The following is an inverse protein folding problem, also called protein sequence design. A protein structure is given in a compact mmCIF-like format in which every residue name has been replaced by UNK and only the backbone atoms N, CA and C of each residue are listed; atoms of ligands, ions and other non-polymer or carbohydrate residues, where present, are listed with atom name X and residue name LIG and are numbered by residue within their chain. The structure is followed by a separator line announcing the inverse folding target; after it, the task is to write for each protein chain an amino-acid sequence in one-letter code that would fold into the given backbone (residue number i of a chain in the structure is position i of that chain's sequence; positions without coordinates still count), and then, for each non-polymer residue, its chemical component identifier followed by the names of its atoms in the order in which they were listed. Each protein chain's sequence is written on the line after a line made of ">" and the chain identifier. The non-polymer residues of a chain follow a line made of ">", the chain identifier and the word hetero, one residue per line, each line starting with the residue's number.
data_IF_009756376622
#
_entry.id   IF_009756376622
#
_cell.length_a   1.000
_cell.length_b   1.000
_cell.length_c   1.000
_cell.angle_alpha   90.00
_cell.angle_beta   90.00
_cell.angle_gamma   90.00
#
_symmetry.space_group_name_H-M   'P 1'
#
loop_
_entity.id
_entity.type
_entity.pdbx_description
1 polymer ?
#
# COMPACT_ATOMS: atom_id res chain seq x y z
N UNK A 1 -41.17 16.47 1.34
CA UNK A 1 -41.81 15.09 0.98
C UNK A 1 -40.91 14.56 -0.59
N UNK A 2 -41.23 15.75 -1.49
CA UNK A 2 -40.98 15.82 -2.73
C UNK A 2 -39.27 15.33 -2.76
N UNK A 3 -38.57 16.54 -1.98
CA UNK A 3 -36.77 16.22 -2.49
C UNK A 3 -36.74 15.30 -1.52
N UNK A 4 -37.23 14.25 -0.72
CA UNK A 4 -37.08 13.20 -0.37
C UNK A 4 -36.97 11.82 -1.10
N UNK A 5 -37.82 12.40 -2.04
CA UNK A 5 -38.76 11.27 -2.97
C UNK A 5 -36.94 11.51 -4.19
N UNK A 6 -37.25 12.63 -4.19
CA UNK A 6 -35.75 12.93 -5.51
C UNK A 6 -34.85 12.68 -4.70
N UNK A 7 -34.72 12.78 -3.65
CA UNK A 7 -33.17 12.28 -3.32
C UNK A 7 -32.75 10.73 -3.18
N UNK A 8 -34.08 9.92 -2.80
CA UNK A 8 -33.97 8.43 -2.82
C UNK A 8 -33.69 8.26 -4.20
N UNK A 9 -34.54 9.04 -5.25
CA UNK A 9 -34.39 8.36 -6.77
C UNK A 9 -32.89 8.67 -7.53
N UNK A 10 -32.19 9.19 -6.60
CA UNK A 10 -30.87 9.81 -7.12
C UNK A 10 -29.97 8.77 -6.47
N UNK A 11 -29.96 8.57 -4.96
CA UNK A 11 -29.66 7.39 -4.59
C UNK A 11 -29.79 5.90 -4.97
N UNK A 12 -30.54 5.68 -5.35
CA UNK A 12 -31.24 4.81 -6.00
C UNK A 12 -30.53 4.11 -7.49
N UNK A 13 -30.08 5.46 -8.24
CA UNK A 13 -29.95 5.64 -9.52
C UNK A 13 -28.24 5.47 -9.81
N UNK A 14 -27.96 5.98 -8.51
CA UNK A 14 -26.07 6.66 -8.20
C UNK A 14 -25.96 7.30 -8.96
N UNK A 15 -24.88 7.94 -8.64
CA UNK A 15 -24.22 9.75 -9.49
C UNK A 15 -23.09 9.42 -10.90
N UNK A 16 -23.21 9.52 -11.51
CA UNK A 16 -22.51 9.92 -12.96
C UNK A 16 -21.24 10.44 -12.60
N UNK A 17 -19.53 10.00 -13.11
CA UNK A 17 -19.03 10.83 -12.73
C UNK A 17 -18.56 12.15 -12.89
N UNK A 18 -19.48 12.27 -13.87
CA UNK A 18 -19.31 13.99 -14.88
C UNK A 18 -20.02 14.77 -13.77
N UNK A 19 -20.85 14.07 -13.22
CA UNK A 19 -21.85 15.22 -12.28
C UNK A 19 -20.92 14.91 -11.45
N UNK A 20 -20.13 14.94 -10.88
CA UNK A 20 -19.28 15.15 -9.60
C UNK A 20 -18.31 16.13 -9.84
N UNK A 21 -19.16 17.37 -9.61
CA UNK A 21 -18.22 19.04 -10.10
C UNK A 21 -17.19 18.95 -8.80
N UNK A 22 -16.50 18.47 -8.33
CA UNK A 22 -15.27 18.84 -7.61
C UNK A 22 -14.46 20.29 -8.05
N UNK A 23 -13.63 21.09 -7.02
CA UNK A 23 -13.64 22.37 -7.55
C UNK A 23 -12.27 22.25 -7.25
N UNK A 24 -11.62 21.10 -8.22
CA UNK A 24 -10.07 20.74 -8.79
C UNK A 24 -9.54 21.58 -9.18
N UNK A 25 -10.00 22.88 -10.30
CA UNK A 25 -9.12 23.37 -10.69
C UNK A 25 -8.08 23.32 -10.63
N UNK A 26 -7.28 23.07 -12.11
CA UNK A 26 -5.54 23.09 -11.10
C UNK A 26 -4.65 22.42 -10.38
N UNK A 27 -5.69 22.37 -9.42
CA UNK A 27 -4.82 21.71 -8.12
C UNK A 27 -4.50 19.94 -7.90
N UNK A 28 -3.54 19.56 -8.27
CA UNK A 28 -3.08 18.54 -8.03
C UNK A 28 -2.94 18.21 -6.63
N UNK A 29 -2.77 18.46 -5.93
CA UNK A 29 -2.90 18.68 -4.10
C UNK A 29 -4.47 18.12 -4.11
N UNK A 30 -5.65 18.78 -4.23
CA UNK A 30 -6.69 18.71 -4.48
C UNK A 30 -7.32 17.26 -5.20
N UNK A 31 -6.76 17.37 -6.44
CA UNK A 31 -7.44 15.75 -6.73
C UNK A 31 -7.24 14.48 -5.88
N UNK A 32 -5.61 14.51 -5.73
CA UNK A 32 -5.07 13.62 -4.62
C UNK A 32 -5.73 13.69 -3.18
N UNK A 33 -6.19 14.71 -2.63
CA UNK A 33 -6.88 14.90 -1.37
C UNK A 33 -8.25 13.94 -1.58
N UNK A 34 -9.08 14.40 -2.66
CA UNK A 34 -10.39 13.74 -3.04
C UNK A 34 -10.51 12.28 -3.11
N UNK A 35 -8.86 11.57 -4.01
CA UNK A 35 -8.76 10.01 -4.40
C UNK A 35 -8.58 9.30 -3.10
N UNK A 36 -7.90 10.15 -2.21
CA UNK A 36 -7.23 9.58 -0.67
C UNK A 36 -8.82 9.47 0.25
N UNK A 37 -9.30 10.40 0.28
CA UNK A 37 -10.45 10.49 0.71
C UNK A 37 -11.57 9.66 0.17
N UNK A 38 -12.05 9.28 -0.97
CA UNK A 38 -12.68 8.34 -1.21
C UNK A 38 -11.97 7.02 -1.24
N UNK A 39 -11.04 6.87 -0.96
CA UNK A 39 -9.83 5.34 -0.76
C UNK A 39 -10.68 5.10 1.09
N UNK A 40 -10.34 6.32 1.61
CA UNK A 40 -10.33 6.13 2.77
C UNK A 40 -12.06 5.85 3.50
N UNK A 41 -13.21 6.33 2.69
CA UNK A 41 -14.37 6.58 2.59
C UNK A 41 -14.60 4.80 2.20
N UNK A 42 -14.56 4.05 1.11
CA UNK A 42 -14.63 2.93 1.00
C UNK A 42 -14.26 1.73 2.11
N UNK A 43 -12.58 2.39 2.35
CA UNK A 43 -12.27 1.66 3.80
C UNK A 43 -12.85 1.84 5.09
N UNK A 44 -14.10 2.62 5.26
CA UNK A 44 -14.79 2.52 6.13
C UNK A 44 -15.89 1.48 6.29
N UNK A 45 -16.19 0.42 5.51
CA UNK A 45 -17.03 -0.71 5.44
C UNK A 45 -16.20 -1.79 5.61
N UNK A 46 -16.42 -3.18 6.00
CA UNK A 46 -15.52 -4.50 6.19
C UNK A 46 -15.35 -4.82 5.06
N UNK A 47 -15.49 -4.81 3.70
CA UNK A 47 -15.11 -5.57 3.20
C UNK A 47 -15.17 -4.74 1.11
N UNK A 48 -14.01 -4.42 0.85
CA UNK A 48 -14.12 -3.17 -0.52
C UNK A 48 -14.48 -4.63 -1.45
N UNK A 49 -15.79 -3.93 -2.73
CA UNK A 49 -16.12 -4.74 -3.53
C UNK A 49 -15.72 -4.34 -4.56
N UNK A 50 -15.55 -5.29 -5.55
CA UNK A 50 -15.40 -4.62 -6.71
C UNK A 50 -15.72 -3.98 -7.53
N UNK A 51 -17.18 -3.46 -7.14
CA UNK A 51 -17.67 -2.40 -7.83
C UNK A 51 -16.89 -0.82 -7.40
N UNK A 52 -16.42 -0.99 -5.71
CA UNK A 52 -15.87 0.05 -5.44
C UNK A 52 -14.62 0.09 -5.76
N UNK A 53 -13.60 -1.04 -5.75
CA UNK A 53 -12.22 -0.87 -6.82
C UNK A 53 -12.50 -0.58 -8.39
N UNK A 54 -13.38 -0.47 -8.43
CA UNK A 54 -13.93 -0.33 -10.55
C UNK A 54 -14.57 1.65 -10.45
N UNK A 55 -15.20 1.70 -9.24
CA UNK A 55 -15.54 3.11 -9.06
C UNK A 55 -13.89 4.08 -8.74
N UNK A 56 -12.97 3.48 -8.06
CA UNK A 56 -11.78 4.41 -7.47
C UNK A 56 -10.57 4.45 -8.83
N UNK A 57 -11.02 3.19 -9.51
CA UNK A 57 -10.27 3.62 -11.46
C UNK A 57 -10.96 4.41 -11.87
N UNK A 58 -12.45 4.25 -11.77
CA UNK A 58 -13.14 5.54 -12.71
C UNK A 58 -12.84 6.59 -12.00
N UNK A 59 -12.86 7.39 -10.63
CA UNK A 59 -12.77 8.47 -10.51
C UNK A 59 -11.14 8.90 -10.66
N UNK A 60 -10.21 7.86 -10.46
CA UNK A 60 -8.77 8.18 -10.61
C UNK A 60 -8.13 8.98 -12.19
N UNK A 61 -9.13 8.46 -13.02
CA UNK A 61 -9.15 8.25 -14.75
C UNK A 61 -9.78 9.98 -14.48
N UNK A 62 -10.92 10.21 -13.90
CA UNK A 62 -11.95 11.48 -13.92
C UNK A 62 -10.70 12.80 -13.38
N UNK A 63 -9.82 11.99 -12.51
CA UNK A 63 -9.05 13.23 -11.74
C UNK A 63 -8.05 13.18 -12.58
N UNK A 64 -7.33 12.23 -13.13
CA UNK A 64 -6.01 12.66 -14.63
C UNK A 64 -5.51 12.70 -13.80
N UNK A 65 -5.05 10.73 -13.11
CA UNK A 65 -4.33 10.36 -12.25
C UNK A 65 -3.84 8.97 -13.30
N UNK A 66 -3.17 8.40 -13.36
CA UNK A 66 -2.42 6.99 -13.77
C UNK A 66 -3.43 5.93 -12.17
N UNK A 67 -3.23 4.51 -13.01
CA UNK A 67 -3.31 3.54 -12.32
C UNK A 67 -2.18 3.23 -11.10
N UNK A 68 -1.26 3.48 -11.30
CA UNK A 68 0.04 3.81 -10.61
C UNK A 68 -0.22 4.47 -9.30
N UNK A 69 -0.81 5.62 -9.82
CA UNK A 69 -0.70 6.75 -8.41
C UNK A 69 -2.09 6.48 -7.52
N UNK A 70 -3.06 5.68 -8.17
CA UNK A 70 -3.72 5.03 -7.50
C UNK A 70 -3.40 3.76 -6.14
N UNK A 71 -2.72 3.03 -7.08
CA UNK A 71 -1.72 1.91 -6.35
C UNK A 71 -0.73 2.63 -5.25
N UNK A 72 -0.68 3.91 -5.77
CA UNK A 72 0.52 4.22 -4.75
C UNK A 72 -0.24 4.93 -3.35
N UNK A 73 -1.72 5.45 -3.27
CA UNK A 73 -2.32 5.97 -2.38
C UNK A 73 -3.30 5.03 -1.50
N UNK A 74 -3.40 3.70 -2.37
CA UNK A 74 -3.54 2.71 -1.30
C UNK A 74 -2.83 2.13 -0.47
N UNK A 75 -1.26 1.63 -1.10
CA UNK A 75 -0.33 1.34 -0.50
C UNK A 75 0.00 2.35 0.61
N UNK A 76 0.32 3.69 0.44
CA UNK A 76 -0.01 4.77 1.72
C UNK A 76 -0.83 4.49 2.78
N UNK A 77 -2.08 4.48 2.27
CA UNK A 77 -3.14 4.04 3.67
C UNK A 77 -3.21 3.46 4.09
N UNK A 78 -2.93 2.16 3.48
CA UNK A 78 -3.09 0.62 4.10
C UNK A 78 -1.98 0.73 4.59
N UNK A 79 -0.41 1.13 4.49
CA UNK A 79 0.69 1.14 5.46
C UNK A 79 0.15 1.96 6.63
N UNK A 80 -0.14 3.25 6.40
CA UNK A 80 -0.39 4.06 7.41
C UNK A 80 -1.83 3.34 9.02
N UNK A 81 -2.58 2.27 7.98
CA UNK A 81 -3.65 1.81 8.58
C UNK A 81 -2.80 0.80 9.68
N UNK A 82 -2.03 -0.10 9.00
CA UNK A 82 -1.33 -0.81 9.46
C UNK A 82 -0.46 -0.76 10.55
N UNK A 83 0.61 0.22 10.44
CA UNK A 83 1.74 0.73 11.69
C UNK A 83 0.17 1.53 12.29
N UNK A 84 -0.45 2.02 12.65
CA UNK A 84 -1.24 2.58 13.54
C UNK A 84 -2.38 1.74 13.95
N UNK A 85 -2.31 0.44 13.54
CA UNK A 85 -3.46 0.03 14.11
C UNK A 85 -4.13 -0.15 15.54
N UNK A 86 -3.95 -0.61 16.30
CA UNK A 86 -3.82 -0.79 17.55
C UNK A 86 -4.90 0.89 18.21
N UNK A 87 -4.20 2.01 17.64
CA UNK A 87 -5.10 3.52 18.25
C UNK A 87 -6.12 3.79 16.97
N UNK A 88 -6.30 2.28 16.13
CA UNK A 88 -7.68 2.74 15.19
C UNK A 88 -8.76 1.42 15.36
N UNK A 89 -9.19 1.81 16.87
CA UNK A 89 -10.60 1.36 17.32
C UNK A 89 -12.17 1.40 16.23
N UNK A 90 -12.16 1.99 15.55
CA UNK A 90 -13.64 2.09 15.04
C UNK A 90 -13.00 1.27 14.21
N UNK A 91 -11.90 1.17 13.21
CA UNK A 91 -11.60 0.73 11.56
C UNK A 91 -11.45 -1.48 12.61
N UNK A 92 -10.81 -1.13 13.54
CA UNK A 92 -10.53 -2.95 14.23
C UNK A 92 -11.99 -3.72 14.44
N UNK A 93 -13.10 -2.81 14.27
CA UNK A 93 -14.22 -3.62 14.59
C UNK A 93 -14.74 -4.02 12.78
N UNK A 94 -14.44 -3.10 11.50
CA UNK A 94 -15.22 -3.15 10.63
C UNK A 94 -14.08 -3.94 9.84
N UNK A 95 -12.56 -3.72 9.89
CA UNK A 95 -12.00 -4.39 8.99
C UNK A 95 -10.85 -5.38 9.45
N UNK A 96 -10.59 -6.58 9.13
CA UNK A 96 -9.67 -7.64 9.65
C UNK A 96 -8.53 -7.24 9.31
N UNK A 97 -7.23 -7.16 10.13
CA UNK A 97 -6.19 -6.85 10.26
C UNK A 97 -5.35 -8.10 9.08
N UNK A 98 -5.47 -8.96 9.04
CA UNK A 98 -4.83 -10.12 8.08
C UNK A 98 -5.42 -9.61 6.42
N UNK A 99 -6.92 -9.59 6.21
CA UNK A 99 -7.36 -9.13 4.81
C UNK A 99 -6.64 -7.59 4.80
N UNK A 100 -6.57 -6.84 5.24
CA UNK A 100 -5.38 -5.63 5.12
C UNK A 100 -3.88 -5.94 5.08
N UNK A 101 -3.28 -6.59 6.00
CA UNK A 101 -2.26 -7.01 5.23
C UNK A 101 -1.73 -8.27 4.12
N UNK A 102 -2.90 -8.66 4.08
CA UNK A 102 -2.38 -9.30 2.68
C UNK A 102 -2.82 -8.42 1.74
N UNK A 103 -3.37 -7.61 1.47
CA UNK A 103 -3.57 -6.53 0.38
C UNK A 103 -2.23 -6.08 0.28
N UNK A 104 -2.07 -5.08 1.37
CA UNK A 104 -0.63 -4.44 1.49
C UNK A 104 0.52 -5.53 0.68
N UNK A 105 0.56 -6.53 1.45
CA UNK A 105 1.89 -7.35 0.87
C UNK A 105 1.98 -7.87 -0.31
N UNK A 106 0.62 -7.87 -1.05
CA UNK A 106 0.73 -8.40 -2.39
C UNK A 106 0.72 -7.05 -3.26
N UNK A 107 0.55 -5.82 -2.76
CA UNK A 107 0.81 -4.67 -4.15
C UNK A 107 2.10 -4.32 -3.44
N UNK A 108 2.69 -4.56 -2.06
CA UNK A 108 4.37 -4.37 -1.95
C UNK A 108 5.14 -5.32 -3.28
N UNK A 109 4.47 -6.87 -2.96
CA UNK A 109 4.94 -7.72 -3.53
C UNK A 109 4.96 -7.57 -5.68
N UNK A 110 4.04 -7.04 -5.56
CA UNK A 110 3.82 -6.17 -7.24
C UNK A 110 4.96 -5.19 -7.50
N UNK A 111 5.37 -4.25 -6.74
CA UNK A 111 5.91 -3.16 -6.58
C UNK A 111 7.55 -3.55 -6.92
N UNK A 112 8.19 -4.20 -5.80
CA UNK A 112 9.12 -4.86 -5.61
C UNK A 112 9.46 -5.67 -7.07
N UNK A 113 8.56 -6.20 -7.29
CA UNK A 113 8.74 -7.28 -8.73
C UNK A 113 8.73 -6.34 -9.69
N UNK A 114 8.11 -5.53 -9.90
CA UNK A 114 8.66 -4.35 -11.02
C UNK A 114 9.80 -3.58 -11.03
N UNK A 115 10.74 -3.59 -9.69
CA UNK A 115 11.85 -3.16 -9.18
C UNK A 115 12.95 -4.17 -9.15
N UNK A 116 12.83 -5.81 -9.16
CA UNK A 116 13.73 -6.32 -9.12
C UNK A 116 15.31 -6.41 -9.01
N UNK A 117 15.53 -5.72 -10.24
CA UNK A 117 17.08 -5.55 -11.04
C UNK A 117 17.65 -5.04 -10.23
N UNK A 118 16.74 -3.84 -9.65
CA UNK A 118 17.96 -2.58 -8.83
C UNK A 118 17.78 -2.77 -7.56
N UNK A 119 16.89 -3.96 -6.78
CA UNK A 119 16.70 -4.19 -5.07
C UNK A 119 18.00 -5.07 -5.11
N UNK A 120 18.27 -6.14 -6.51
CA UNK A 120 19.34 -6.81 -6.05
C UNK A 120 20.78 -6.24 -6.26
N UNK A 121 20.64 -5.56 -6.97
CA UNK A 121 21.89 -4.36 -7.12
C UNK A 121 22.18 -3.79 -5.96
N UNK A 122 21.38 -3.47 -5.21
CA UNK A 122 21.59 -2.39 -3.64
C UNK A 122 21.90 -3.69 -2.77
N UNK A 123 21.35 -4.40 -2.87
CA UNK A 123 21.32 -5.73 -1.73
C UNK A 123 23.11 -5.96 -1.92
N UNK A 124 22.91 -6.36 -3.01
CA UNK A 124 24.87 -6.76 -3.36
C UNK A 124 25.79 -5.87 -3.18
N UNK A 125 25.35 -4.74 -3.58
CA UNK A 125 26.45 -3.78 -2.74
C UNK A 125 26.76 -3.25 -1.48
N UNK A 126 25.72 -3.93 -0.60
CA UNK A 126 25.35 -3.53 0.81
C UNK A 126 26.22 -5.08 1.63
N UNK A 127 27.55 -4.56 1.76
CA UNK A 127 28.05 -6.09 2.51
C UNK A 127 27.55 -6.69 3.64
N UNK A 128 27.30 -5.70 4.53
CA UNK A 128 26.60 -6.12 5.96
C UNK A 128 25.67 -7.01 5.54
N UNK A 129 24.71 -6.42 4.80
CA UNK A 129 23.20 -7.06 4.44
C UNK A 129 23.44 -8.52 4.12
N UNK A 130 24.71 -8.88 3.18
CA UNK A 130 25.24 -9.82 1.89
C UNK A 130 25.40 -10.90 3.56
N UNK A 131 26.33 -10.20 4.49
CA UNK A 131 26.79 -11.16 5.52
C UNK A 131 26.03 -12.32 6.47
N UNK A 132 24.76 -11.00 6.81
CA UNK A 132 23.72 -11.39 7.57
C UNK A 132 22.81 -12.44 6.84
N UNK A 133 22.46 -12.22 5.62
CA UNK A 133 21.55 -13.10 4.64
C UNK A 133 22.54 -14.48 4.32
N UNK A 134 24.12 -14.60 4.18
CA UNK A 134 24.84 -15.73 3.88
C UNK A 134 24.94 -16.74 5.54
N UNK A 135 24.91 -15.61 6.84
CA UNK A 135 24.86 -16.04 8.40
C UNK A 135 23.42 -16.83 8.13
N UNK A 136 22.53 -16.07 7.78
CA UNK A 136 21.21 -17.03 7.86
C UNK A 136 20.45 -18.12 7.68
N UNK A 137 21.44 -18.09 6.36
CA UNK A 137 21.47 -19.84 5.60
C UNK A 137 21.85 -20.71 6.37
N UNK A 138 22.92 -20.68 7.07
CA UNK A 138 23.90 -21.54 7.64
C UNK A 138 23.95 -21.75 8.96
N UNK A 139 23.01 -20.65 9.94
CA UNK A 139 22.48 -20.99 11.21
C UNK A 139 21.58 -20.13 11.40
N UNK A 140 21.30 -20.21 12.66
CA UNK A 140 19.69 -19.11 13.12
C UNK A 140 20.82 -17.67 12.97
N UNK A 141 20.04 -16.56 12.97
CA UNK A 141 20.25 -15.31 13.67
C UNK A 141 19.97 -14.63 15.18
N UNK A 142 20.82 -14.08 15.32
CA UNK A 142 20.45 -13.88 16.77
C UNK A 142 19.33 -12.89 16.60
N UNK A 143 18.51 -12.12 17.93
CA UNK A 143 17.77 -10.90 17.93
C UNK A 143 18.41 -9.83 17.39
N UNK A 144 19.83 -9.34 17.84
CA UNK A 144 20.49 -8.10 17.15
C UNK A 144 20.34 -8.07 15.49
N UNK A 145 21.11 -9.18 15.77
CA UNK A 145 20.64 -9.90 13.70
C UNK A 145 19.71 -10.02 12.69
N UNK A 146 19.03 -10.38 13.53
CA UNK A 146 17.65 -10.23 12.97
C UNK A 146 17.04 -9.17 13.03
N UNK A 147 17.28 -7.77 14.13
CA UNK A 147 16.87 -6.16 14.13
C UNK A 147 17.31 -5.72 12.81
N UNK A 148 18.70 -5.86 12.70
CA UNK A 148 19.37 -5.32 11.71
C UNK A 148 19.40 -5.78 10.29
N UNK A 149 19.17 -7.23 9.71
CA UNK A 149 18.56 -7.42 8.58
C UNK A 149 17.74 -6.97 8.33
N UNK A 150 16.53 -6.17 9.24
CA UNK A 150 15.49 -5.90 9.23
C UNK A 150 15.39 -5.04 8.34
N UNK A 151 16.16 -3.47 9.76
CA UNK A 151 16.57 -2.44 9.19
C UNK A 151 16.89 -2.28 7.51
N UNK A 152 18.33 -2.79 7.26
CA UNK A 152 18.70 -3.01 6.13
C UNK A 152 17.63 -3.32 4.99
N UNK A 153 16.94 -4.46 5.27
CA UNK A 153 16.02 -5.01 4.21
C UNK A 153 15.01 -3.49 3.93
N UNK A 154 14.62 -2.89 4.87
CA UNK A 154 13.57 -1.96 5.02
C UNK A 154 14.56 -0.79 4.31
N UNK A 155 15.29 -0.30 4.38
CA UNK A 155 16.26 0.55 3.50
C UNK A 155 16.65 0.28 2.25
N UNK A 156 16.76 -1.16 2.00
CA UNK A 156 16.93 -1.06 0.85
C UNK A 156 15.27 -1.04 -0.66
N UNK A 157 14.48 -1.20 0.33
CA UNK A 157 13.04 -0.97 -0.44
C UNK A 157 12.87 0.55 -0.57
N UNK A 158 13.00 1.28 0.18
CA UNK A 158 13.27 2.92 0.23
C UNK A 158 13.94 3.33 -0.95
N UNK A 159 14.78 2.58 -2.31
CA UNK A 159 14.96 2.94 -3.34
C UNK A 159 13.62 2.96 -4.53
N UNK A 160 13.20 2.37 -4.32
CA UNK A 160 11.94 2.38 -5.09
C UNK A 160 11.36 3.39 -4.87
N UNK A 161 11.20 4.65 -5.69
CA UNK A 161 10.89 5.94 -6.06
C UNK A 161 9.15 6.30 -5.17
N UNK A 162 8.36 5.07 -5.19
CA UNK A 162 7.22 4.67 -4.84
C UNK A 162 7.04 4.72 -2.95
N UNK A 163 8.41 4.19 -2.88
CA UNK A 163 8.24 3.38 -1.17
C UNK A 163 9.17 4.71 -0.41
N UNK A 164 9.65 5.84 -1.53
CA UNK A 164 9.81 6.70 -0.80
C UNK A 164 9.03 7.84 -0.33
N UNK A 165 7.76 7.85 -1.48
CA UNK A 165 6.63 8.88 -0.96
C UNK A 165 6.31 8.33 0.03
N UNK A 166 5.78 7.25 0.21
CA UNK A 166 5.13 6.19 1.17
C UNK A 166 5.79 6.07 2.54
N UNK A 167 5.61 6.52 3.32
CA UNK A 167 5.59 6.06 4.89
C UNK A 167 5.81 4.62 5.26
N UNK A 168 6.61 4.07 5.14
CA UNK A 168 6.44 2.67 5.30
C UNK A 168 6.52 1.99 6.67
N UNK A 169 5.20 1.20 6.84
CA UNK A 169 5.17 0.73 8.47
C UNK A 169 5.86 -0.05 8.50
N UNK A 170 7.31 0.12 9.47
CA UNK A 170 8.56 -0.47 9.89
C UNK A 170 7.85 -1.01 10.93
N UNK A 171 6.96 -1.56 11.83
CA UNK A 171 6.61 -2.34 12.83
C UNK A 171 5.78 -3.36 12.04
N UNK A 172 5.10 -2.98 10.98
CA UNK A 172 4.32 -4.34 10.32
C UNK A 172 5.45 -5.09 9.41
N UNK A 173 6.51 -4.37 9.09
CA UNK A 173 7.40 -5.07 8.06
C UNK A 173 8.61 -5.97 9.19
N UNK A 174 7.97 -7.02 9.32
CA UNK A 174 9.03 -7.91 9.98
C UNK A 174 9.54 -8.38 9.59
N UNK A 175 10.80 -9.14 9.28
CA UNK A 175 11.52 -10.47 8.48
C UNK A 175 10.53 -11.17 7.48
N UNK A 176 9.83 -12.19 8.53
CA UNK A 176 9.15 -12.68 7.40
C UNK A 176 7.82 -11.78 6.67
N UNK A 177 7.46 -11.04 7.01
CA UNK A 177 6.77 -10.05 5.81
C UNK A 177 7.79 -9.68 5.09
N UNK A 178 9.12 -9.13 4.96
CA UNK A 178 10.05 -8.48 4.13
C UNK A 178 9.64 -9.79 3.16
N UNK A 179 10.31 -11.05 3.18
CA UNK A 179 10.19 -12.05 2.82
C UNK A 179 9.26 -12.76 1.79
N UNK A 180 7.74 -12.23 2.49
CA UNK A 180 6.87 -12.50 1.49
C UNK A 180 6.51 -10.98 -0.05
N UNK A 181 7.40 -10.29 0.50
CA UNK A 181 6.98 -9.00 -0.31
C UNK A 181 8.04 -8.87 -1.26
N UNK A 182 9.58 -9.45 -0.60
CA UNK A 182 10.42 -9.60 -1.78
C UNK A 182 10.37 -10.61 -2.50
N UNK A 183 11.48 -10.63 -3.92
CA UNK A 183 10.59 -11.09 -5.12
C UNK A 183 11.03 -12.65 -4.99
N UNK A 184 10.48 -13.52 -5.30
CA UNK A 184 10.71 -15.44 -5.14
C UNK A 184 12.13 -15.38 -5.11
N UNK A 185 12.67 -15.42 -6.55
CA UNK A 185 14.23 -15.55 -6.22
C UNK A 185 15.38 -15.00 -5.83
N UNK A 186 14.55 -13.87 -4.97
CA UNK A 186 15.80 -12.68 -4.93
C UNK A 186 16.84 -13.04 -3.56
N UNK A 187 16.47 -14.17 -2.67
CA UNK A 187 17.48 -14.69 -2.42
C UNK A 187 18.07 -15.42 -2.94
N UNK A 188 18.10 -16.35 -3.98
CA UNK A 188 18.83 -17.32 -4.60
C UNK A 188 19.29 -16.67 -5.59
N UNK A 189 19.42 -15.71 -6.25
CA UNK A 189 20.05 -14.27 -7.15
C UNK A 189 21.42 -13.28 -6.18
N UNK A 190 21.01 -13.65 -5.08
CA UNK A 190 21.77 -12.73 -4.01
C UNK A 190 23.14 -13.78 -3.36
N UNK A 191 23.04 -15.11 -4.05
CA UNK A 191 23.84 -15.89 -3.77
C UNK A 191 25.01 -16.04 -4.11
#
# INVERSE_FOLDING_TARGET
>A
REKKREAKQIFDQGVVMEEINLPTNNSWILKKYFLEIAILTIWADKRVEDSEVAFLKDLCKYLGFAEEDLDHSMLAIEGFVLEHWEKLNYLQNKQDFNQVSEQFIQRMAKITGSHKNRLLKEVQESKELMELLRKARAQELDQAEKNRMQELLVATLKIIPSFVIVSLPQKFLTLPILMKILPQDFFAEVA
#
